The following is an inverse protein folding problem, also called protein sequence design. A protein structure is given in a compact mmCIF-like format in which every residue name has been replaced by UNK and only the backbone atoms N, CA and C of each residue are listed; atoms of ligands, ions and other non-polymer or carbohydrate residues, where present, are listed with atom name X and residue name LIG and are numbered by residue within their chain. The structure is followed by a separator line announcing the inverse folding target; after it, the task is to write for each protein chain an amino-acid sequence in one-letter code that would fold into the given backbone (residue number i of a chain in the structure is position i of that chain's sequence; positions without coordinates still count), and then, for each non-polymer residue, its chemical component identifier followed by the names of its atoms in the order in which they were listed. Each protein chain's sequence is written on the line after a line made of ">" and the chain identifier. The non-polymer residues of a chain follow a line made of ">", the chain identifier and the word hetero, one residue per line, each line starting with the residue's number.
data_IF_273626065525
#
_entry.id   IF_273626065525
#
_cell.length_a   1.000
_cell.length_b   1.000
_cell.length_c   1.000
_cell.angle_alpha   90.00
_cell.angle_beta   90.00
_cell.angle_gamma   90.00
#
_symmetry.space_group_name_H-M   'P 1'
#
loop_
_entity.id
_entity.type
_entity.pdbx_description
1 polymer ?
#
# COMPACT_ATOMS: atom_id res chain seq x y z
N UNK A 1 -3.40 -0.55 7.71
CA UNK A 1 -2.00 0.15 7.80
C UNK A 1 -0.77 -0.77 7.60
N UNK A 2 -0.28 -0.72 7.15
CA UNK A 2 1.64 -1.50 7.69
C UNK A 2 1.87 -0.37 8.76
N UNK A 3 2.92 -1.14 9.18
CA UNK A 3 3.68 -0.04 10.58
C UNK A 3 4.41 0.66 10.26
N UNK A 4 4.81 1.63 9.13
CA UNK A 4 5.80 2.02 8.89
C UNK A 4 5.56 3.81 9.17
N UNK A 5 6.77 3.94 9.72
CA UNK A 5 7.13 4.97 10.85
C UNK A 5 6.35 6.26 9.99
N UNK A 6 6.07 6.79 9.18
CA UNK A 6 5.26 7.74 8.26
C UNK A 6 3.66 7.94 8.86
N UNK A 7 3.10 6.60 9.14
CA UNK A 7 1.77 6.45 9.81
C UNK A 7 1.74 7.10 10.90
N UNK A 8 2.98 6.95 11.95
CA UNK A 8 2.98 6.96 13.20
C UNK A 8 3.48 8.70 13.64
N UNK A 9 3.54 9.73 12.89
CA UNK A 9 4.25 10.58 13.11
C UNK A 9 2.90 12.04 14.05
N UNK A 10 3.92 12.60 14.80
CA UNK A 10 2.41 13.55 15.85
C UNK A 10 1.20 13.95 14.81
N UNK A 11 1.69 14.31 13.55
CA UNK A 11 0.83 14.83 12.80
C UNK A 11 -0.17 13.86 11.94
N UNK A 12 0.13 12.46 11.94
CA UNK A 12 -1.26 11.65 11.76
C UNK A 12 -2.12 11.15 12.83
N UNK A 13 -1.20 11.11 14.20
CA UNK A 13 -2.14 10.57 15.31
C UNK A 13 -2.92 11.88 15.89
N UNK A 14 -2.56 12.96 15.29
CA UNK A 14 -3.73 14.38 15.83
C UNK A 14 -4.33 14.52 14.75
N UNK A 15 -4.38 14.09 13.57
CA UNK A 15 -5.38 13.70 12.13
C UNK A 15 -6.05 12.77 12.48
N UNK A 16 -5.85 11.77 12.99
CA UNK A 16 -6.61 10.34 13.31
C UNK A 16 -7.85 11.05 14.86
N UNK A 17 -7.10 11.30 15.70
CA UNK A 17 -7.87 11.92 16.80
C UNK A 17 -9.09 12.52 16.70
N UNK A 18 -8.71 13.44 15.90
CA UNK A 18 -10.16 14.07 15.20
C UNK A 18 -11.24 13.77 14.78
N UNK A 19 -10.89 12.64 14.04
CA UNK A 19 -11.99 11.51 13.28
C UNK A 19 -12.23 10.17 13.88
N UNK A 20 -13.50 10.24 14.89
CA UNK A 20 -13.94 9.43 15.70
C UNK A 20 -14.29 8.25 15.19
N UNK A 21 -14.94 8.16 13.45
CA UNK A 21 -15.40 7.41 12.35
C UNK A 21 -14.46 6.08 12.25
N UNK A 22 -13.02 7.01 12.30
CA UNK A 22 -11.68 6.08 11.50
C UNK A 22 -11.68 5.40 12.57
N UNK A 23 -11.04 3.88 12.55
CA UNK A 23 -10.37 3.15 13.27
C UNK A 23 -9.58 2.50 12.51
N UNK A 24 -8.38 2.93 13.01
CA UNK A 24 -6.52 2.19 11.79
C UNK A 24 -6.23 0.91 13.07
N UNK A 25 -6.00 -0.05 12.30
CA UNK A 25 -5.16 -1.34 12.40
C UNK A 25 -4.22 -1.18 11.55
N UNK A 26 -3.29 -1.25 12.46
CA UNK A 26 -1.55 -1.46 11.91
C UNK A 26 -1.14 -3.41 12.13
N UNK A 27 -0.80 -3.60 11.12
CA UNK A 27 -0.61 -5.09 10.63
C UNK A 27 1.13 -4.98 11.42
N UNK A 28 1.03 -6.34 12.52
CA UNK A 28 2.26 -6.55 12.92
C UNK A 28 3.57 -6.08 12.25
N UNK A 29 4.97 -6.21 13.22
CA UNK A 29 5.88 -6.12 12.20
C UNK A 29 5.87 -7.66 12.21
N UNK A 30 6.71 -7.41 10.04
CA UNK A 30 6.92 -8.84 10.01
C UNK A 30 5.77 -9.81 9.17
N UNK A 31 4.76 -8.82 9.52
CA UNK A 31 3.56 -9.38 8.56
C UNK A 31 2.43 -9.00 7.37
N UNK A 32 3.85 -9.20 6.77
CA UNK A 32 3.39 -8.37 5.35
C UNK A 32 2.24 -9.09 4.46
N UNK A 33 2.18 -10.69 5.01
CA UNK A 33 1.37 -11.07 4.29
C UNK A 33 -0.37 -10.89 4.72
N UNK A 34 -0.58 -10.59 5.60
CA UNK A 34 -2.41 -10.00 5.48
C UNK A 34 -2.19 -8.38 5.15
N UNK A 35 -1.47 -7.98 4.86
CA UNK A 35 -1.83 -6.46 4.21
C UNK A 35 -2.15 -6.24 2.46
N UNK A 36 -3.06 -6.37 2.51
CA UNK A 36 -3.98 -6.63 1.11
C UNK A 36 -3.22 -5.57 0.29
N UNK A 37 -2.81 -4.42 0.39
CA UNK A 37 -2.36 -3.48 -0.70
C UNK A 37 -0.90 -4.55 -1.15
N UNK A 38 -0.29 -4.58 -0.68
CA UNK A 38 1.25 -5.48 -0.64
C UNK A 38 1.00 -6.29 -1.57
N UNK A 39 -0.19 -7.36 -1.27
CA UNK A 39 -0.61 -8.88 -2.18
C UNK A 39 -1.16 -8.05 -3.41
N UNK A 40 -1.77 -6.68 -3.50
CA UNK A 40 -2.55 -6.58 -4.80
C UNK A 40 -1.18 -5.98 -5.62
N UNK A 41 -0.23 -5.36 -5.12
CA UNK A 41 1.00 -5.37 -5.73
C UNK A 41 2.10 -6.39 -5.81
N UNK A 42 1.81 -7.77 -5.24
CA UNK A 42 2.09 -8.75 -5.93
C UNK A 42 1.56 -9.46 -7.15
N UNK A 43 0.33 -9.66 -6.71
CA UNK A 43 -0.63 -9.60 -8.43
C UNK A 43 -0.17 -8.64 -9.79
N UNK A 44 -0.73 -7.43 -9.40
CA UNK A 44 0.50 -6.60 -10.41
C UNK A 44 1.94 -7.24 -10.77
N UNK A 45 2.78 -7.29 -9.88
CA UNK A 45 4.09 -7.85 -10.55
C UNK A 45 3.64 -9.44 -11.28
N UNK A 46 3.30 -10.27 -11.07
CA UNK A 46 2.85 -11.14 -11.49
C UNK A 46 2.10 -11.06 -12.80
N UNK A 47 1.44 -10.63 -13.04
CA UNK A 47 0.63 -9.98 -14.17
C UNK A 47 1.32 -8.91 -14.94
N UNK A 48 1.59 -7.80 -14.52
CA UNK A 48 2.18 -6.65 -15.64
C UNK A 48 3.82 -6.64 -15.81
N UNK A 49 4.34 -6.58 -14.66
CA UNK A 49 6.00 -6.50 -14.86
C UNK A 49 6.73 -7.78 -14.93
N UNK A 50 6.25 -8.96 -14.30
CA UNK A 50 7.14 -9.94 -14.85
C UNK A 50 7.16 -10.37 -16.25
N UNK A 51 5.82 -9.93 -17.30
CA UNK A 51 5.53 -10.67 -18.50
C UNK A 51 5.31 -9.58 -19.11
N UNK A 52 5.74 -8.22 -18.73
CA UNK A 52 5.49 -7.35 -19.89
C UNK A 52 6.75 -5.92 -19.87
N UNK A 53 7.30 -5.77 -21.16
CA UNK A 53 8.03 -4.93 -20.94
C UNK A 53 7.42 -3.62 -21.36
N UNK A 54 7.91 -2.62 -20.66
CA UNK A 54 7.33 -1.30 -20.86
C UNK A 54 8.37 -0.42 -20.73
N UNK A 55 8.88 0.64 -22.39
CA UNK A 55 9.64 1.81 -22.34
C UNK A 55 9.18 3.12 -21.39
N UNK A 56 8.27 3.13 -20.74
CA UNK A 56 7.09 4.68 -20.40
C UNK A 56 6.58 4.30 -19.21
N UNK A 57 6.19 5.11 -18.59
CA UNK A 57 4.95 5.17 -17.60
C UNK A 57 3.57 4.74 -18.25
N UNK A 58 3.43 6.16 -19.07
CA UNK A 58 2.27 6.08 -20.02
C UNK A 58 1.84 4.50 -20.85
N UNK A 59 3.07 3.05 -21.35
CA UNK A 59 2.57 1.97 -21.79
C UNK A 59 2.30 1.21 -20.48
N UNK A 60 3.23 1.65 -19.23
CA UNK A 60 2.61 0.47 -17.72
C UNK A 60 1.14 1.26 -17.42
N UNK A 61 0.82 2.10 -17.81
CA UNK A 61 -0.75 2.47 -17.58
C UNK A 61 -1.66 1.77 -18.12
N UNK A 62 -1.38 1.75 -19.51
CA UNK A 62 -2.45 1.57 -20.70
C UNK A 62 -2.75 -0.06 -20.58
N UNK A 63 -2.63 -0.95 -19.75
CA UNK A 63 -3.15 -2.22 -19.98
C UNK A 63 -4.42 -2.18 -19.74
N UNK A 64 -5.12 -3.17 -20.35
CA UNK A 64 -6.54 -3.63 -20.30
C UNK A 64 -6.78 -4.47 -18.98
#
# INVERSE_FOLDING_TARGET
>A
MDNYATHKTPRIKAWLARRPHWHVHFTPTSASWINQVERWFAELTRKQLQRGVHRSTAELERVR
#
